data_IF_531848698685
#
_entry.id   IF_531848698685
#
_cell.length_a   1.000
_cell.length_b   1.000
_cell.length_c   1.000
_cell.angle_alpha   90.00
_cell.angle_beta   90.00
_cell.angle_gamma   90.00
#
_symmetry.space_group_name_H-M   'P 1'
#
loop_
_entity.id
_entity.type
_entity.pdbx_description
1 polymer ?
#
# COMPACT_ATOMS: atom_id res chain seq x y z
N UNK A 1 -18.25 -42.50 18.00
CA UNK A 1 -18.48 -43.80 17.61
C UNK A 1 -19.69 -42.96 16.12
N UNK A 2 -19.33 -42.45 15.11
CA UNK A 2 -20.46 -42.34 13.75
C UNK A 2 -21.52 -43.67 14.26
N UNK A 3 -23.03 -43.54 13.55
CA UNK A 3 -23.28 -44.44 13.74
C UNK A 3 -23.22 -45.37 11.77
N UNK A 4 -23.53 -46.45 12.15
CA UNK A 4 -23.68 -47.03 10.89
C UNK A 4 -24.19 -46.48 9.80
N UNK A 5 -25.42 -45.79 9.61
CA UNK A 5 -25.76 -45.07 8.57
C UNK A 5 -24.94 -43.64 8.42
N UNK A 6 -24.54 -43.29 8.92
CA UNK A 6 -23.23 -41.99 8.56
C UNK A 6 -21.73 -42.73 7.91
N UNK A 7 -21.75 -43.81 8.15
CA UNK A 7 -20.41 -44.56 7.45
C UNK A 7 -21.51 -44.58 6.14
N UNK A 8 -22.01 -45.37 6.00
CA UNK A 8 -22.28 -45.85 5.12
C UNK A 8 -22.55 -44.83 3.86
N UNK A 9 -23.12 -43.83 4.14
CA UNK A 9 -23.39 -42.27 3.60
C UNK A 9 -21.57 -42.20 2.85
N UNK A 10 -21.14 -41.76 4.09
CA UNK A 10 -19.44 -41.59 3.42
C UNK A 10 -18.51 -42.57 2.87
N UNK A 11 -19.27 -43.88 2.98
CA UNK A 11 -18.46 -45.04 1.44
C UNK A 11 -19.26 -44.43 0.31
N UNK A 12 -20.66 -44.12 0.46
CA UNK A 12 -21.47 -44.20 -0.97
C UNK A 12 -20.82 -43.10 -1.82
N UNK A 13 -20.43 -41.42 -0.82
CA UNK A 13 -20.11 -40.48 -0.99
C UNK A 13 -18.66 -40.55 -2.32
N UNK A 14 -17.54 -40.83 -1.24
CA UNK A 14 -15.85 -41.22 -1.42
C UNK A 14 -16.03 -42.30 -3.07
N UNK A 15 -16.89 -43.46 -3.13
CA UNK A 15 -17.14 -44.53 -4.15
C UNK A 15 -17.62 -43.44 -5.04
N UNK A 16 -18.64 -42.53 -4.82
CA UNK A 16 -19.00 -41.68 -6.22
C UNK A 16 -18.04 -40.39 -6.69
N UNK A 17 -17.01 -39.75 -5.76
CA UNK A 17 -15.63 -39.51 -6.24
C UNK A 17 -14.81 -39.89 -7.05
N UNK A 18 -14.30 -41.43 -6.78
CA UNK A 18 -13.63 -42.16 -7.29
C UNK A 18 -13.82 -42.33 -8.78
N UNK A 19 -15.63 -43.04 -8.78
CA UNK A 19 -15.79 -43.01 -10.29
C UNK A 19 -16.05 -41.73 -11.06
N UNK A 20 -16.23 -40.51 -10.87
CA UNK A 20 -15.90 -39.41 -11.34
C UNK A 20 -14.68 -39.10 -11.45
N UNK A 21 -13.58 -39.62 -11.34
CA UNK A 21 -12.14 -39.35 -11.15
C UNK A 21 -11.74 -40.13 -12.03
N UNK A 22 -11.83 -41.38 -12.25
CA UNK A 22 -11.91 -42.56 -13.03
C UNK A 22 -12.14 -42.58 -14.28
N UNK A 23 -13.35 -41.43 -14.53
CA UNK A 23 -14.03 -41.20 -15.76
C UNK A 23 -13.13 -40.19 -16.27
N UNK A 24 -12.33 -39.36 -15.88
CA UNK A 24 -11.55 -38.27 -16.62
C UNK A 24 -13.00 -36.49 -16.24
N UNK A 25 -14.12 -36.75 -15.93
CA UNK A 25 -15.44 -35.99 -16.18
C UNK A 25 -15.29 -34.93 -14.66
N UNK A 26 -14.43 -34.87 -13.91
CA UNK A 26 -14.02 -33.48 -13.19
C UNK A 26 -13.59 -32.24 -14.44
N UNK A 27 -14.80 -32.04 -15.16
CA UNK A 27 -14.77 -30.95 -16.58
C UNK A 27 -14.46 -29.57 -15.41
N UNK A 28 -13.60 -28.94 -15.49
CA UNK A 28 -13.85 -27.57 -14.38
C UNK A 28 -15.35 -26.67 -15.31
N UNK A 29 -16.19 -26.44 -14.19
CA UNK A 29 -16.75 -25.34 -14.46
C UNK A 29 -16.61 -24.60 -15.57
N UNK A 30 -17.83 -24.07 -16.52
CA UNK A 30 -17.21 -23.13 -17.84
C UNK A 30 -16.27 -21.74 -17.44
N UNK A 31 -16.81 -21.14 -16.07
CA UNK A 31 -16.27 -20.03 -15.40
C UNK A 31 -14.79 -20.11 -15.28
N UNK A 32 -14.03 -21.62 -15.11
CA UNK A 32 -13.08 -21.94 -14.57
C UNK A 32 -12.33 -22.53 -15.72
N UNK A 33 -12.49 -22.32 -17.14
CA UNK A 33 -12.12 -22.18 -18.08
C UNK A 33 -11.42 -21.46 -18.84
N UNK A 34 -11.44 -20.00 -18.27
CA UNK A 34 -10.93 -18.85 -18.76
C UNK A 34 -10.28 -18.48 -17.94
N UNK A 35 -9.55 -18.65 -16.87
CA UNK A 35 -8.56 -18.49 -15.82
C UNK A 35 -7.86 -20.16 -15.77
N UNK A 36 -6.78 -19.97 -16.62
CA UNK A 36 -5.54 -21.22 -16.53
C UNK A 36 -5.70 -21.40 -15.06
N UNK A 37 -5.97 -23.21 -15.06
CA UNK A 37 -6.14 -23.51 -13.70
C UNK A 37 -5.14 -23.07 -12.25
N UNK A 38 -3.82 -22.91 -12.72
CA UNK A 38 -2.65 -22.38 -12.13
C UNK A 38 -2.95 -21.40 -11.88
N UNK A 39 -3.52 -20.25 -11.96
CA UNK A 39 -3.50 -18.95 -11.55
C UNK A 39 -4.99 -19.12 -10.93
N UNK A 40 -6.07 -19.66 -10.53
CA UNK A 40 -6.73 -19.52 -9.61
C UNK A 40 -6.14 -20.58 -7.99
N UNK A 41 -5.62 -21.64 -8.24
CA UNK A 41 -4.66 -22.21 -7.64
C UNK A 41 -3.69 -21.20 -6.64
N UNK A 42 -2.90 -20.39 -7.54
CA UNK A 42 -2.13 -19.40 -6.91
C UNK A 42 -2.67 -18.35 -6.12
N UNK A 43 -3.92 -17.82 -6.63
CA UNK A 43 -4.23 -16.61 -5.98
C UNK A 43 -5.36 -17.53 -4.85
N UNK A 44 -5.84 -18.40 -4.40
CA UNK A 44 -6.58 -18.39 -3.63
C UNK A 44 -5.03 -19.26 -2.28
N UNK A 45 -4.25 -19.87 -3.25
CA UNK A 45 -3.22 -19.99 -2.24
C UNK A 45 -2.37 -18.61 -1.40
N UNK A 46 -1.80 -17.28 -2.48
CA UNK A 46 -1.63 -16.40 -1.65
C UNK A 46 -2.82 -15.61 -0.90
N UNK A 47 -3.84 -15.56 -1.27
CA UNK A 47 -5.00 -14.91 -0.31
C UNK A 47 -4.67 -15.63 1.34
N UNK A 48 -4.89 -16.92 1.03
CA UNK A 48 -4.81 -17.83 2.64
C UNK A 48 -3.44 -17.72 3.34
N UNK A 49 -2.06 -17.35 2.18
CA UNK A 49 -0.78 -17.30 2.66
C UNK A 49 -0.41 -16.17 3.82
N UNK A 50 -0.86 -15.14 3.16
CA UNK A 50 -1.33 -13.41 4.09
C UNK A 50 -2.20 -13.61 4.84
N UNK A 51 -2.80 -14.63 4.69
CA UNK A 51 -4.25 -14.56 6.17
C UNK A 51 -3.39 -15.13 7.10
N UNK A 52 -3.02 -15.87 7.23
CA UNK A 52 -1.48 -16.46 8.07
C UNK A 52 -0.89 -16.06 8.16
N UNK A 53 0.13 -15.34 7.51
CA UNK A 53 1.23 -14.09 7.86
C UNK A 53 0.54 -13.22 8.92
N UNK A 54 -0.64 -12.88 8.74
CA UNK A 54 -1.47 -11.57 9.52
C UNK A 54 -1.65 -12.27 10.94
N UNK A 55 -2.00 -13.77 11.47
CA UNK A 55 -2.13 -14.02 12.16
C UNK A 55 -1.13 -14.78 13.14
N UNK A 56 0.07 -15.07 12.39
CA UNK A 56 1.05 -15.15 12.77
C UNK A 56 1.95 -13.94 13.06
N UNK A 57 2.05 -12.97 12.06
CA UNK A 57 3.35 -11.84 12.41
C UNK A 57 2.83 -10.61 12.70
N UNK A 58 0.77 -10.51 12.62
CA UNK A 58 0.25 -9.18 13.25
C UNK A 58 -0.41 -8.62 12.09
N UNK A 59 -1.13 -7.63 12.31
CA UNK A 59 -1.82 -6.95 11.30
C UNK A 59 -1.19 -5.95 10.27
N UNK A 60 -1.25 -6.44 8.89
CA UNK A 60 -0.48 -5.93 7.89
C UNK A 60 1.08 -6.59 7.81
N UNK A 61 0.72 -7.93 8.24
CA UNK A 61 2.15 -8.26 7.31
C UNK A 61 1.54 -9.23 6.47
N UNK A 62 2.66 -9.56 5.36
CA UNK A 62 2.20 -9.61 3.96
C UNK A 62 3.60 -10.08 3.49
N UNK A 63 3.53 -11.80 2.89
CA UNK A 63 4.55 -12.56 2.19
C UNK A 63 4.53 -12.42 0.71
N UNK A 64 5.83 -11.88 0.53
CA UNK A 64 6.05 -11.44 -1.40
C UNK A 64 7.06 -12.25 -1.67
N UNK A 65 6.51 -12.85 -2.78
CA UNK A 65 7.81 -13.40 -3.65
C UNK A 65 9.18 -12.66 -3.50
N UNK A 66 10.08 -13.55 -4.58
CA UNK A 66 11.35 -13.11 -4.36
C UNK A 66 11.34 -11.65 -5.99
N UNK A 67 10.21 -12.01 -6.46
CA UNK A 67 10.23 -11.07 -7.94
C UNK A 67 9.48 -9.39 -6.94
N UNK A 68 8.59 -9.77 -6.97
CA UNK A 68 8.06 -8.74 -5.87
C UNK A 68 8.65 -7.99 -4.94
N UNK A 69 9.52 -8.86 -3.90
CA UNK A 69 10.59 -8.19 -3.24
C UNK A 69 11.59 -7.07 -3.85
N UNK A 70 12.43 -7.91 -4.76
CA UNK A 70 13.08 -6.64 -5.78
C UNK A 70 12.40 -5.40 -6.33
N UNK A 71 10.88 -5.38 -6.86
CA UNK A 71 10.39 -4.44 -6.78
C UNK A 71 10.26 -3.79 -5.90
N UNK A 72 9.68 -3.85 -5.04
CA UNK A 72 9.69 -3.46 -3.71
C UNK A 72 10.91 -2.51 -3.29
N UNK A 73 11.96 -3.12 -3.62
CA UNK A 73 13.53 -2.30 -3.00
C UNK A 73 13.64 -1.37 -3.92
N UNK A 74 13.75 -2.09 -4.88
CA UNK A 74 13.78 -1.12 -6.61
C UNK A 74 13.25 0.65 -6.09
N UNK A 75 11.40 0.49 -5.88
CA UNK A 75 10.63 1.38 -6.01
C UNK A 75 10.90 1.83 -4.29
N UNK A 76 11.74 1.35 -3.56
CA UNK A 76 11.67 2.23 -2.52
C UNK A 76 13.18 3.09 -2.11
N UNK A 77 14.01 2.74 -3.07
CA UNK A 77 15.16 3.22 -3.15
C UNK A 77 15.17 4.52 -4.50
N UNK A 78 14.26 4.03 -5.64
CA UNK A 78 13.52 5.71 -6.08
C UNK A 78 13.33 6.62 -5.70
N UNK A 79 12.02 6.32 -4.43
CA UNK A 79 11.24 6.85 -3.57
C UNK A 79 12.43 7.83 -2.96
N UNK A 80 13.38 7.38 -1.92
CA UNK A 80 13.95 7.60 -1.47
C UNK A 80 14.78 8.83 -2.10
N UNK A 81 15.70 8.37 -3.41
CA UNK A 81 16.46 9.04 -3.79
C UNK A 81 15.73 10.53 -4.44
N UNK A 82 14.50 10.05 -4.86
CA UNK A 82 13.37 11.35 -5.27
C UNK A 82 12.98 12.00 -4.41
N UNK A 83 12.64 11.79 -2.96
CA UNK A 83 12.82 12.43 -1.89
C UNK A 83 13.94 13.64 -1.27
N UNK A 84 14.98 12.91 -1.37
CA UNK A 84 16.39 13.99 -1.31
C UNK A 84 16.29 14.67 -2.26
N UNK A 85 16.21 14.68 -3.53
CA UNK A 85 16.15 15.43 -4.75
C UNK A 85 14.87 16.80 -4.03
N UNK A 86 13.75 16.13 -3.77
CA UNK A 86 12.73 17.49 -3.80
C UNK A 86 13.23 18.36 -2.39
N UNK A 87 13.75 17.93 -1.61
CA UNK A 87 14.24 18.60 -0.31
C UNK A 87 15.20 19.18 -0.72
N UNK A 88 16.04 19.25 -1.61
CA UNK A 88 17.11 19.89 -2.34
C UNK A 88 16.62 20.71 -2.89
N UNK A 89 15.27 21.02 -3.43
CA UNK A 89 15.03 22.07 -4.38
C UNK A 89 14.25 22.88 -3.37
N UNK A 90 13.45 22.71 -2.25
CA UNK A 90 13.11 23.46 -1.11
C UNK A 90 13.90 24.44 -0.35
N UNK A 91 14.91 23.34 0.00
CA UNK A 91 16.12 24.05 0.98
C UNK A 91 17.23 24.98 0.21
N UNK A 92 17.37 25.22 -1.22
CA UNK A 92 18.17 25.63 -1.78
C UNK A 92 19.36 24.78 -1.66
N UNK A 93 19.81 23.63 -0.85
CA UNK A 93 20.86 22.80 -1.17
C UNK A 93 20.98 22.27 -2.61
N UNK A 94 22.72 22.33 -3.00
CA UNK A 94 22.93 22.07 -4.11
C UNK A 94 22.30 22.97 -5.19
N UNK A 95 22.28 24.26 -5.10
CA UNK A 95 21.62 24.93 -6.46
C UNK A 95 19.88 24.93 -6.10
N UNK A 96 19.12 24.14 -5.43
CA UNK A 96 17.84 23.92 -6.05
C UNK A 96 16.86 25.33 -5.44
N UNK A 97 15.57 25.31 -5.57
CA UNK A 97 15.05 26.64 -5.50
C UNK A 97 15.09 27.93 -4.67
N UNK A 98 15.28 26.89 -3.52
CA UNK A 98 15.38 27.77 -2.12
C UNK A 98 13.66 28.14 -1.65
N UNK A 99 12.87 27.46 -1.74
CA UNK A 99 11.43 28.64 -1.67
C UNK A 99 11.56 28.35 0.43
N UNK A 100 12.50 27.61 1.27
CA UNK A 100 12.53 28.00 2.28
C UNK A 100 12.90 29.36 2.32
N UNK A 101 13.97 30.04 2.19
CA UNK A 101 14.46 31.18 2.32
C UNK A 101 14.48 32.52 1.76
N UNK A 102 13.22 31.94 0.33
CA UNK A 102 12.26 32.99 -0.19
C UNK A 102 11.08 33.39 0.58
N UNK A 103 10.88 32.45 1.80
CA UNK A 103 9.63 32.14 2.46
C UNK A 103 9.78 33.36 3.48
N UNK A 104 11.50 33.03 4.23
CA UNK A 104 11.60 33.38 5.26
C UNK A 104 12.09 35.33 5.39
N UNK A 105 12.56 35.35 3.82
CA UNK A 105 12.42 36.66 3.10
C UNK A 105 11.52 37.53 3.49
N UNK A 106 10.48 36.89 2.86
CA UNK A 106 9.20 37.39 2.89
C UNK A 106 8.07 37.58 4.24
N UNK A 107 8.73 36.94 4.85
CA UNK A 107 8.14 37.06 5.63
C UNK A 107 8.91 37.99 7.06
N UNK A 108 9.75 38.36 6.62
CA UNK A 108 10.70 39.54 7.38
C UNK A 108 10.67 40.66 6.64
N UNK A 109 9.77 40.66 5.25
CA UNK A 109 9.60 42.42 4.88
C UNK A 109 8.22 42.53 4.84
N UNK A 110 7.50 41.56 5.81
CA UNK A 110 6.09 41.65 6.06
C UNK A 110 6.01 42.44 7.10
N UNK A 111 7.08 41.68 8.38
CA UNK A 111 7.27 42.14 9.71
C UNK A 111 7.85 43.73 9.61
N UNK A 112 9.23 43.51 8.74
CA UNK A 112 9.66 45.01 8.56
C UNK A 112 8.33 46.30 8.66
N UNK A 113 7.75 46.33 7.70
CA UNK A 113 6.88 47.31 6.99
C UNK A 113 5.44 47.14 7.97
N UNK A 114 5.46 46.19 8.82
CA UNK A 114 4.20 45.96 9.66
C UNK A 114 4.63 47.23 11.19
N UNK A 115 5.94 46.88 11.09
CA UNK A 115 6.67 47.61 12.13
C UNK A 115 6.79 49.33 11.70
N UNK A 116 6.75 49.21 10.77
CA UNK A 116 7.27 50.75 10.31
C UNK A 116 5.57 51.58 10.28
N UNK A 117 4.79 50.69 9.82
CA UNK A 117 3.76 51.66 9.75
C UNK A 117 3.01 51.68 11.42
N UNK A 118 3.25 50.70 12.39
CA UNK A 118 3.23 50.89 13.71
C UNK A 118 3.71 52.03 14.32
N UNK A 119 5.40 52.50 13.89
CA UNK A 119 6.29 53.41 14.05
C UNK A 119 5.60 54.84 13.78
N UNK A 120 4.92 55.00 12.69
CA UNK A 120 4.86 56.17 12.10
C UNK A 120 3.19 56.33 12.29
N UNK A 121 2.20 55.12 12.57
CA UNK A 121 0.83 55.79 13.42
C UNK A 121 1.18 56.41 15.03
N UNK A 122 1.90 55.43 15.74
CA UNK A 122 2.52 56.20 17.22
C UNK A 122 3.04 57.41 17.20
N UNK A 123 3.87 58.08 15.87
CA UNK A 123 4.33 59.16 16.07
C UNK A 123 3.73 59.94 15.63
N UNK A 124 2.78 59.83 14.71
CA UNK A 124 1.97 60.67 14.18
C UNK A 124 0.59 60.96 15.13
N UNK A 125 0.52 59.99 15.66
CA UNK A 125 -0.81 60.11 16.77
C UNK A 125 -2.35 59.77 16.00
N UNK A 126 -2.28 58.61 14.82
CA UNK A 126 -2.96 58.72 14.08
C UNK A 126 -4.31 57.72 14.12
N UNK A 127 -5.33 57.88 14.52
CA UNK A 127 -6.19 57.02 15.35
C UNK A 127 -7.18 56.34 13.85
N UNK A 128 -6.79 55.30 14.00
CA UNK A 128 -7.42 54.42 13.24
C UNK A 128 -8.68 53.80 13.39
N UNK A 129 -9.83 54.54 13.58
CA UNK A 129 -11.42 54.15 13.61
C UNK A 129 -11.92 53.02 12.80
#
# INVERSE_FOLDING_TARGET
MPSLDIQLDIYLLEKHQARHEARGMLSPSKILTTISPNQLTTCNASNRINALAQAIYGNGAYIVDNTELQTLQTQITSNGQNQTYWQNEISGTNGGFNFNGRTTTSQTKTAYYTDVKRRYIDRNHITIG
#
